data_IF_959665505928
#
_entry.id   IF_959665505928
#
_cell.length_a   1.000
_cell.length_b   1.000
_cell.length_c   1.000
_cell.angle_alpha   90.00
_cell.angle_beta   90.00
_cell.angle_gamma   90.00
#
_symmetry.space_group_name_H-M   'P 1'
#
loop_
_entity.id
_entity.type
_entity.pdbx_description
1 polymer ?
#
# COMPACT_ATOMS: atom_id res chain seq x y z
N UNK A 1 -39.28 -9.49 -33.13
CA UNK A 1 -40.96 -9.62 -32.39
C UNK A 1 -40.60 -9.80 -31.22
N UNK A 2 -40.94 -8.89 -30.34
CA UNK A 2 -41.60 -8.53 -28.84
C UNK A 2 -41.78 -9.98 -28.29
N UNK A 3 -41.44 -10.62 -27.58
CA UNK A 3 -42.47 -11.68 -26.65
C UNK A 3 -42.07 -10.96 -25.22
N UNK A 4 -42.75 -9.99 -25.04
CA UNK A 4 -43.15 -9.72 -23.47
C UNK A 4 -43.57 -10.79 -22.71
N UNK A 5 -42.90 -11.81 -22.07
CA UNK A 5 -43.13 -12.25 -21.05
C UNK A 5 -43.19 -12.46 -19.92
N UNK A 6 -44.28 -11.39 -19.43
CA UNK A 6 -44.89 -11.26 -17.65
C UNK A 6 -44.41 -12.61 -17.18
N UNK A 7 -43.23 -11.88 -16.41
CA UNK A 7 -42.87 -13.09 -14.89
C UNK A 7 -43.20 -12.50 -13.75
N UNK A 8 -44.19 -13.30 -13.25
CA UNK A 8 -45.11 -12.96 -11.89
C UNK A 8 -44.69 -12.68 -10.75
N UNK A 9 -44.62 -11.50 -10.27
CA UNK A 9 -44.40 -10.97 -8.55
C UNK A 9 -44.37 -11.67 -7.37
N UNK A 10 -44.36 -12.84 -7.52
CA UNK A 10 -43.73 -14.45 -6.67
C UNK A 10 -42.18 -14.41 -6.61
N UNK A 11 -41.53 -13.71 -6.85
CA UNK A 11 -40.10 -13.86 -6.83
C UNK A 11 -39.67 -13.20 -5.41
N UNK A 12 -40.49 -12.35 -4.91
CA UNK A 12 -40.18 -12.14 -3.33
C UNK A 12 -40.24 -12.81 -2.11
N UNK A 13 -40.50 -14.15 -2.27
CA UNK A 13 -40.07 -14.36 -0.60
C UNK A 13 -38.99 -14.76 -0.25
N UNK A 14 -39.32 -14.96 1.21
CA UNK A 14 -37.33 -14.99 2.03
C UNK A 14 -36.73 -16.14 1.60
N UNK A 15 -36.98 -17.14 0.49
CA UNK A 15 -37.17 -18.51 1.09
C UNK A 15 -35.86 -18.98 0.18
N UNK A 16 -35.82 -18.10 -1.31
CA UNK A 16 -34.56 -18.49 -2.33
C UNK A 16 -32.58 -18.57 -2.28
N UNK A 17 -32.46 -17.84 -1.11
CA UNK A 17 -31.24 -17.61 -0.44
C UNK A 17 -30.31 -18.71 -0.36
N UNK A 18 -31.71 -19.86 0.23
CA UNK A 18 -30.86 -21.56 0.52
C UNK A 18 -30.66 -22.60 -0.59
N UNK A 19 -31.27 -22.23 -1.95
CA UNK A 19 -31.54 -22.86 -2.93
C UNK A 19 -30.41 -22.24 -4.27
N UNK A 20 -30.21 -21.18 -4.14
CA UNK A 20 -29.01 -20.66 -5.50
C UNK A 20 -27.95 -21.48 -5.05
N UNK A 21 -27.02 -21.78 -5.59
CA UNK A 21 -25.73 -22.30 -5.75
C UNK A 21 -24.99 -21.13 -5.36
N UNK A 22 -23.94 -21.42 -4.63
CA UNK A 22 -22.59 -20.46 -3.78
C UNK A 22 -22.34 -19.31 -4.96
N UNK A 23 -23.01 -18.71 -5.13
CA UNK A 23 -22.79 -17.37 -5.83
C UNK A 23 -23.70 -16.49 -4.98
N UNK A 24 -22.73 -15.31 -3.96
CA UNK A 24 -23.04 -14.48 -3.35
C UNK A 24 -23.81 -12.62 -3.73
N UNK A 25 -24.73 -13.05 -4.82
CA UNK A 25 -25.93 -12.57 -5.85
C UNK A 25 -26.55 -11.54 -4.43
N UNK A 26 -26.75 -10.16 -5.09
CA UNK A 26 -27.30 -9.40 -4.16
C UNK A 26 -28.76 -9.52 -4.76
N UNK A 27 -30.07 -8.85 -4.25
CA UNK A 27 -31.04 -8.88 -4.67
C UNK A 27 -31.61 -8.20 -5.60
N UNK A 28 -30.84 -7.33 -5.61
CA UNK A 28 -30.04 -5.94 -6.59
C UNK A 28 -29.88 -6.49 -8.12
N UNK A 29 -28.89 -7.54 -8.04
CA UNK A 29 -28.42 -8.16 -9.11
C UNK A 29 -29.31 -9.03 -10.42
N UNK A 30 -29.94 -9.83 -9.55
CA UNK A 30 -31.10 -10.14 -9.41
C UNK A 30 -32.30 -9.13 -10.81
N UNK A 31 -32.73 -8.23 -10.02
CA UNK A 31 -33.40 -7.52 -10.66
C UNK A 31 -32.99 -6.63 -11.76
N UNK A 32 -31.80 -6.25 -12.30
CA UNK A 32 -31.14 -6.07 -13.23
C UNK A 32 -30.99 -6.65 -14.56
N UNK A 33 -30.77 -7.89 -14.58
CA UNK A 33 -30.69 -9.13 -15.14
C UNK A 33 -31.09 -10.07 -15.16
N UNK A 34 -32.74 -10.14 -15.72
CA UNK A 34 -33.80 -11.56 -15.82
C UNK A 34 -33.56 -12.60 -16.72
N UNK A 35 -32.55 -12.20 -17.51
CA UNK A 35 -32.14 -13.55 -17.93
C UNK A 35 -30.55 -14.62 -17.49
N UNK A 36 -29.76 -13.85 -16.20
CA UNK A 36 -29.28 -14.46 -15.50
C UNK A 36 -30.17 -15.04 -14.66
N UNK A 37 -30.95 -14.80 -13.75
CA UNK A 37 -31.97 -15.24 -13.27
C UNK A 37 -32.89 -16.57 -13.69
N UNK A 38 -33.11 -16.16 -14.82
CA UNK A 38 -33.77 -17.69 -15.55
C UNK A 38 -32.81 -18.62 -15.78
N UNK A 39 -31.43 -18.43 -16.31
CA UNK A 39 -30.04 -19.44 -16.19
C UNK A 39 -30.01 -20.19 -14.89
N UNK A 40 -29.95 -18.99 -13.74
CA UNK A 40 -30.20 -19.78 -12.34
C UNK A 40 -31.29 -20.46 -12.09
N UNK A 41 -32.50 -20.31 -12.40
CA UNK A 41 -33.23 -21.08 -12.33
C UNK A 41 -33.11 -22.46 -13.31
N UNK A 42 -32.86 -22.56 -14.22
CA UNK A 42 -32.69 -23.94 -14.65
C UNK A 42 -31.21 -24.56 -14.27
N UNK A 43 -30.60 -23.38 -14.01
CA UNK A 43 -29.46 -24.59 -13.16
C UNK A 43 -29.69 -25.48 -11.95
N UNK A 44 -30.78 -24.79 -10.77
CA UNK A 44 -31.45 -24.97 -9.55
C UNK A 44 -31.49 -26.46 -9.52
N UNK A 45 -32.67 -26.60 -11.25
CA UNK A 45 -32.48 -28.17 -11.64
C UNK A 45 -32.16 -28.98 -11.76
N UNK A 46 -30.22 -28.36 -11.63
CA UNK A 46 -29.61 -29.48 -12.33
C UNK A 46 -28.06 -29.54 -10.97
N UNK A 47 -28.43 -28.90 -10.43
CA UNK A 47 -27.09 -28.48 -8.80
C UNK A 47 -27.99 -28.03 -7.50
N UNK A 48 -26.93 -28.70 -6.89
CA UNK A 48 -27.72 -28.39 -5.05
C UNK A 48 -26.89 -26.99 -4.50
N UNK A 49 -27.51 -26.95 -3.59
CA UNK A 49 -26.96 -25.96 -2.43
C UNK A 49 -25.87 -25.57 -2.33
N UNK A 50 -25.26 -26.65 -2.70
CA UNK A 50 -23.48 -26.71 -2.68
C UNK A 50 -22.71 -26.29 -3.89
N UNK A 51 -23.23 -26.83 -5.27
CA UNK A 51 -22.66 -25.89 -6.40
C UNK A 51 -22.56 -27.13 -6.67
N UNK A 52 -23.23 -28.37 -6.67
CA UNK A 52 -22.23 -29.76 -7.18
C UNK A 52 -23.95 -30.37 -7.72
N UNK A 53 -23.51 -31.27 -9.42
CA UNK A 53 -24.62 -31.34 -10.35
C UNK A 53 -25.03 -32.53 -9.59
N UNK A 54 -26.47 -32.60 -9.34
CA UNK A 54 -27.87 -33.79 -8.71
C UNK A 54 -27.09 -35.21 -8.87
N UNK A 55 -26.58 -35.02 -9.89
CA UNK A 55 -26.21 -36.31 -10.93
C UNK A 55 -24.80 -37.33 -10.25
N UNK A 56 -23.44 -36.02 -9.91
CA UNK A 56 -22.53 -36.67 -9.38
C UNK A 56 -22.45 -36.30 -8.25
N UNK A 57 -23.84 -35.93 -6.74
CA UNK A 57 -24.23 -35.38 -5.76
C UNK A 57 -23.77 -37.26 -5.09
N UNK A 58 -25.21 -37.52 -5.62
CA UNK A 58 -25.42 -38.73 -5.30
C UNK A 58 -24.20 -40.16 -5.52
N UNK A 59 -23.90 -40.16 -6.54
CA UNK A 59 -22.59 -41.01 -6.79
C UNK A 59 -21.45 -40.62 -5.52
N UNK A 60 -21.37 -39.31 -5.14
CA UNK A 60 -20.22 -38.72 -4.17
C UNK A 60 -20.12 -39.07 -3.25
N UNK A 61 -21.42 -38.86 -2.36
CA UNK A 61 -22.37 -38.97 -1.41
C UNK A 61 -21.93 -41.13 -0.87
N UNK A 62 -22.37 -41.69 -2.00
CA UNK A 62 -22.28 -43.26 -2.05
C UNK A 62 -20.51 -43.23 -2.10
N UNK A 63 -19.79 -43.18 -2.76
CA UNK A 63 -18.28 -43.44 -2.61
C UNK A 63 -17.50 -42.65 -1.37
N UNK A 64 -18.20 -41.30 -0.97
CA UNK A 64 -17.93 -41.32 0.63
C UNK A 64 -17.59 -42.15 1.99
N UNK A 65 -19.22 -42.56 1.31
CA UNK A 65 -19.97 -43.58 2.62
C UNK A 65 -18.95 -44.97 2.14
N UNK A 66 -18.64 -45.66 1.17
CA UNK A 66 -17.87 -46.62 0.79
C UNK A 66 -16.38 -46.59 1.40
N UNK A 67 -15.84 -45.45 0.75
CA UNK A 67 -14.60 -44.75 1.41
C UNK A 67 -14.48 -44.97 3.15
N UNK A 68 -15.83 -44.36 3.76
CA UNK A 68 -15.92 -43.99 5.31
C UNK A 68 -15.90 -45.71 5.62
N UNK A 69 -16.68 -46.64 5.30
CA UNK A 69 -16.83 -47.68 5.55
C UNK A 69 -15.42 -48.54 5.38
N UNK A 70 -14.79 -48.61 4.09
CA UNK A 70 -13.29 -48.77 3.49
C UNK A 70 -11.97 -48.66 4.86
N UNK A 71 -12.44 -47.35 5.11
CA UNK A 71 -11.35 -46.59 6.25
C UNK A 71 -11.50 -47.42 7.34
N UNK A 72 -12.81 -47.56 7.76
CA UNK A 72 -13.40 -48.20 9.15
C UNK A 72 -12.66 -49.32 9.13
N UNK A 73 -12.75 -50.15 8.16
CA UNK A 73 -12.67 -51.42 8.14
C UNK A 73 -10.92 -51.75 8.14
N UNK A 74 -10.50 -50.87 7.82
CA UNK A 74 -8.90 -50.62 7.26
C UNK A 74 -8.48 -50.29 8.79
N UNK A 75 -8.72 -49.43 9.36
CA UNK A 75 -8.34 -49.27 10.99
C UNK A 75 -9.19 -50.37 11.99
N UNK A 76 -9.70 -51.25 11.82
CA UNK A 76 -10.00 -52.03 12.61
C UNK A 76 -8.98 -53.09 12.66
N UNK A 77 -8.37 -53.53 10.95
CA UNK A 77 -7.76 -54.19 10.83
C UNK A 77 -6.14 -53.70 11.47
N UNK A 78 -5.91 -52.57 10.86
CA UNK A 78 -4.48 -52.02 11.28
C UNK A 78 -4.32 -51.98 13.00
N UNK A 79 -5.85 -51.74 13.82
CA UNK A 79 -5.70 -51.88 15.07
C UNK A 79 -4.95 -52.91 15.33
N UNK A 80 -5.91 -54.02 15.34
CA UNK A 80 -5.76 -55.38 15.16
C UNK A 80 -3.81 -56.06 15.20
N UNK A 81 -3.71 -54.94 14.16
CA UNK A 81 -2.18 -55.34 13.61
C UNK A 81 -1.28 -54.96 14.20
N UNK A 82 -1.34 -53.60 14.77
CA UNK A 82 -0.46 -53.22 16.05
C UNK A 82 -0.84 -53.68 17.22
N UNK A 83 -1.96 -53.64 17.68
CA UNK A 83 -1.85 -54.14 19.14
C UNK A 83 -1.14 -55.93 19.17
N UNK A 84 -0.87 -56.70 18.26
CA UNK A 84 -0.32 -57.98 17.79
C UNK A 84 1.05 -57.76 17.84
N UNK A 85 1.56 -56.15 17.21
CA UNK A 85 2.98 -56.15 17.73
C UNK A 85 3.41 -55.34 19.09
N UNK A 86 2.35 -55.03 19.12
CA UNK A 86 2.38 -54.24 20.80
C UNK A 86 2.74 -55.33 22.10
N UNK A 87 1.78 -56.28 21.95
CA UNK A 87 1.46 -57.91 22.73
C UNK A 87 3.34 -58.45 22.57
N UNK A 88 3.54 -58.82 21.38
CA UNK A 88 5.21 -59.03 21.06
C UNK A 88 5.87 -58.16 22.00
N UNK A 89 5.93 -56.93 22.02
CA UNK A 89 6.56 -56.23 22.68
C UNK A 89 6.52 -56.00 23.82
N UNK A 90 5.41 -56.05 24.72
CA UNK A 90 4.64 -55.84 26.08
C UNK A 90 5.40 -57.32 26.65
N UNK A 91 4.96 -58.30 26.30
CA UNK A 91 5.32 -59.99 26.68
C UNK A 91 7.00 -60.89 26.47
N UNK A 92 7.84 -59.83 25.67
CA UNK A 92 8.92 -60.04 25.80
C UNK A 92 9.85 -59.82 26.97
N UNK A 93 9.24 -58.63 27.98
CA UNK A 93 10.06 -58.20 28.90
C UNK A 93 9.95 -58.99 30.14
N UNK A 94 8.77 -59.89 30.82
CA UNK A 94 9.18 -60.94 31.21
C UNK A 94 7.45 -62.24 31.41
N UNK A 95 7.80 -63.16 30.28
CA UNK A 95 6.86 -64.35 30.10
C UNK A 95 7.66 -65.50 31.17
N UNK A 96 6.34 -66.26 31.34
CA UNK A 96 6.33 -67.65 32.03
C UNK A 96 6.53 -68.38 30.68
N UNK A 97 7.10 -69.45 31.04
CA UNK A 97 7.35 -70.42 30.23
C UNK A 97 6.56 -70.81 28.97
N UNK A 98 5.31 -71.08 29.37
CA UNK A 98 4.33 -71.17 28.25
C UNK A 98 3.99 -70.42 27.67
N UNK A 99 4.18 -68.97 28.00
CA UNK A 99 4.32 -67.54 27.34
C UNK A 99 4.67 -67.72 26.16
N UNK A 100 6.53 -68.03 26.81
CA UNK A 100 7.26 -67.83 25.17
C UNK A 100 6.93 -68.77 24.36
N UNK A 101 6.28 -70.05 24.07
CA UNK A 101 6.16 -70.78 23.18
C UNK A 101 4.90 -70.31 22.49
N UNK A 102 4.21 -69.47 23.09
CA UNK A 102 2.96 -69.13 22.09
C UNK A 102 3.55 -67.78 21.51
N UNK A 103 4.09 -66.85 22.37
CA UNK A 103 4.99 -66.05 21.53
C UNK A 103 5.41 -66.01 20.50
N UNK A 104 6.45 -66.97 20.82
CA UNK A 104 7.46 -67.77 19.99
C UNK A 104 6.56 -67.76 18.60
N UNK A 105 5.91 -69.04 18.55
CA UNK A 105 4.95 -69.26 17.39
C UNK A 105 4.17 -68.42 16.80
N UNK A 106 3.43 -67.25 17.35
CA UNK A 106 3.15 -65.80 16.72
C UNK A 106 3.88 -65.47 15.87
N UNK A 107 5.31 -65.12 16.45
CA UNK A 107 6.17 -64.35 16.06
C UNK A 107 6.33 -64.90 14.18
N UNK A 108 6.30 -66.24 14.74
CA UNK A 108 7.04 -67.10 13.24
C UNK A 108 5.80 -67.65 12.61
N UNK A 109 4.15 -67.11 13.27
CA UNK A 109 3.50 -66.76 11.86
C UNK A 109 2.88 -65.97 11.42
N UNK A 110 3.70 -64.39 12.47
CA UNK A 110 3.51 -62.98 11.75
C UNK A 110 4.63 -62.94 10.54
N UNK A 111 5.56 -63.33 10.55
CA UNK A 111 6.44 -63.57 9.88
C UNK A 111 6.36 -64.10 8.91
N UNK A 112 5.59 -65.43 8.78
CA UNK A 112 5.83 -66.25 7.74
C UNK A 112 4.21 -65.50 7.06
N UNK A 113 3.50 -64.74 7.33
CA UNK A 113 2.50 -64.08 6.30
C UNK A 113 2.89 -62.93 6.16
N UNK A 114 3.84 -62.03 6.78
CA UNK A 114 4.26 -61.04 6.21
C UNK A 114 5.30 -61.38 4.94
N UNK A 115 5.85 -62.65 4.64
CA UNK A 115 6.60 -63.24 3.83
C UNK A 115 5.37 -63.59 2.78
N UNK A 116 4.56 -64.52 3.01
CA UNK A 116 3.82 -64.37 1.96
C UNK A 116 2.82 -63.53 1.32
N UNK A 117 2.63 -62.22 2.43
CA UNK A 117 2.10 -60.97 1.47
C UNK A 117 3.38 -60.46 0.62
N UNK A 118 4.56 -60.27 1.09
CA UNK A 118 5.56 -59.78 0.18
C UNK A 118 5.73 -60.82 -0.80
N UNK A 119 5.48 -61.81 -1.62
CA UNK A 119 5.42 -62.74 -2.20
C UNK A 119 4.14 -63.13 -3.03
N UNK A 120 2.92 -62.42 -2.23
CA UNK A 120 1.67 -62.51 -3.16
C UNK A 120 1.67 -60.69 -3.29
N UNK A 121 2.34 -60.16 -2.95
CA UNK A 121 1.79 -58.45 -3.95
C UNK A 121 3.16 -58.36 -5.14
N UNK A 122 3.87 -59.65 -5.07
CA UNK A 122 4.98 -59.78 -6.65
C UNK A 122 4.35 -60.29 -7.40
N UNK A 123 3.01 -61.07 -7.04
CA UNK A 123 2.44 -61.59 -8.38
C UNK A 123 1.25 -60.88 -9.09
N UNK A 124 0.61 -60.17 -8.23
CA UNK A 124 -0.41 -58.93 -8.93
C UNK A 124 0.25 -58.25 -10.02
N UNK A 125 1.81 -58.04 -10.30
CA UNK A 125 2.49 -57.42 -11.12
C UNK A 125 2.48 -58.45 -11.78
N UNK A 126 1.29 -58.82 -12.94
CA UNK A 126 1.66 -60.17 -13.69
C UNK A 126 2.89 -60.06 -14.75
N UNK A 127 3.30 -60.95 -15.12
CA UNK A 127 4.49 -61.76 -16.11
C UNK A 127 5.54 -61.12 -16.57
N UNK A 128 6.51 -60.98 -15.58
CA UNK A 128 8.04 -60.98 -16.02
C UNK A 128 8.94 -61.11 -15.10
N UNK A 129 8.68 -61.84 -14.21
CA UNK A 129 10.21 -61.40 -13.09
C UNK A 129 10.15 -62.93 -11.50
N UNK A 130 10.86 -63.94 -12.39
CA UNK A 130 10.68 -64.76 -11.44
C UNK A 130 11.15 -64.35 -9.77
N UNK A 131 10.38 -65.17 -9.03
CA UNK A 131 10.10 -64.29 -7.91
C UNK A 131 11.43 -64.50 -6.92
N UNK A 132 12.10 -63.42 -6.61
CA UNK A 132 13.03 -63.27 -5.65
C UNK A 132 13.52 -64.06 -4.63
N UNK A 133 14.66 -65.07 -5.56
CA UNK A 133 15.59 -66.38 -5.01
C UNK A 133 14.57 -67.58 -5.33
N UNK A 134 13.56 -67.56 -6.00
CA UNK A 134 12.95 -68.77 -6.43
C UNK A 134 12.10 -69.69 -5.49
N UNK A 135 11.59 -68.69 -4.64
CA UNK A 135 10.93 -69.02 -3.60
C UNK A 135 9.31 -69.25 -3.65
N UNK A 136 8.48 -70.19 -3.58
CA UNK A 136 7.08 -70.42 -4.00
C UNK A 136 6.51 -70.25 -2.48
N UNK A 137 5.10 -70.17 -2.31
CA UNK A 137 4.25 -70.15 -1.76
C UNK A 137 4.44 -71.33 -0.97
N UNK A 138 4.35 -72.84 -1.18
CA UNK A 138 4.49 -73.73 -1.60
C UNK A 138 5.40 -73.93 0.01
N UNK A 139 7.02 -73.10 -0.32
CA UNK A 139 8.29 -73.79 0.38
C UNK A 139 7.90 -73.02 1.75
N UNK A 140 7.11 -72.12 2.22
CA UNK A 140 6.47 -71.73 3.65
C UNK A 140 5.85 -72.31 4.24
N UNK A 141 5.56 -73.73 3.81
CA UNK A 141 4.51 -74.85 4.61
C UNK A 141 5.15 -75.47 5.43
N UNK A 142 6.74 -75.43 5.05
CA UNK A 142 7.82 -75.74 5.76
C UNK A 142 8.04 -75.38 7.33
N UNK A 143 7.83 -74.60 7.17
CA UNK A 143 7.90 -73.18 8.38
C UNK A 143 7.03 -73.03 9.36
N UNK A 144 5.88 -73.52 9.31
CA UNK A 144 4.83 -73.66 9.87
C UNK A 144 5.07 -74.68 11.11
N UNK A 145 4.71 -73.74 12.61
CA UNK A 145 5.15 -74.59 13.96
C UNK A 145 4.12 -75.64 13.66
N UNK A 146 4.25 -76.87 15.10
CA UNK A 146 3.29 -78.11 14.72
C UNK A 146 1.66 -77.67 14.43
N UNK A 147 0.91 -78.26 14.09
CA UNK A 147 -0.30 -78.19 13.71
C UNK A 147 -1.46 -77.93 15.10
N UNK A 148 -0.94 -79.00 15.91
CA UNK A 148 -1.43 -78.40 17.25
C UNK A 148 -0.68 -77.63 17.80
N UNK A 149 0.44 -76.86 17.90
CA UNK A 149 0.78 -75.67 18.59
C UNK A 149 -0.36 -74.46 18.04
N UNK A 150 -0.39 -74.62 16.63
CA UNK A 150 -1.12 -73.58 15.52
C UNK A 150 -2.86 -73.44 16.67
N UNK A 151 -3.35 -74.36 16.46
CA UNK A 151 -5.02 -75.05 17.39
C UNK A 151 -4.71 -74.60 18.79
N UNK A 152 -3.93 -74.68 19.27
CA UNK A 152 -3.54 -73.93 20.82
C UNK A 152 -3.68 -72.39 20.83
N UNK A 153 -2.87 -71.91 20.11
CA UNK A 153 -2.32 -70.79 19.80
C UNK A 153 -3.60 -70.11 19.00
N UNK A 154 -4.59 -70.64 18.15
CA UNK A 154 -5.36 -69.92 17.62
C UNK A 154 -6.63 -70.04 18.77
N UNK A 155 -6.82 -70.79 19.46
CA UNK A 155 -7.68 -70.85 20.81
C UNK A 155 -7.05 -69.59 21.46
N UNK A 156 -6.39 -69.43 22.18
CA UNK A 156 -5.73 -68.99 23.40
C UNK A 156 -5.87 -67.29 22.70
N UNK A 157 -5.59 -66.84 21.02
CA UNK A 157 -5.09 -65.84 20.96
C UNK A 157 -6.29 -64.39 20.94
N UNK A 158 -7.80 -64.96 20.85
CA UNK A 158 -8.81 -63.89 21.12
C UNK A 158 -8.92 -63.41 22.13
N UNK A 159 -8.38 -64.64 23.08
CA UNK A 159 -8.35 -64.24 24.76
C UNK A 159 -7.76 -63.15 24.97
N UNK A 160 -6.18 -63.32 24.44
CA UNK A 160 -5.49 -62.53 25.22
C UNK A 160 -5.61 -60.97 23.99
N UNK A 161 -6.00 -61.09 22.80
CA UNK A 161 -6.39 -60.38 22.54
C UNK A 161 -7.28 -59.04 23.22
N UNK A 162 -8.41 -59.78 23.48
CA UNK A 162 -9.38 -59.22 24.18
C UNK A 162 -8.86 -58.65 25.65
N UNK A 163 -8.66 -58.88 26.67
CA UNK A 163 -7.63 -58.73 27.61
C UNK A 163 -6.75 -57.35 26.81
N UNK A 164 -5.73 -57.10 26.14
CA UNK A 164 -5.12 -56.35 25.92
C UNK A 164 -5.95 -54.75 24.88
N UNK A 165 -6.92 -55.32 24.69
CA UNK A 165 -7.82 -53.97 23.77
C UNK A 165 -8.41 -53.93 24.82
N UNK A 166 -9.13 -54.80 26.03
CA UNK A 166 -9.49 -53.67 27.20
C UNK A 166 -8.95 -53.02 28.47
N UNK A 167 -7.72 -53.38 28.64
CA UNK A 167 -6.66 -52.86 29.03
C UNK A 167 -6.21 -51.67 28.24
N UNK A 168 -6.15 -50.94 27.34
CA UNK A 168 -5.84 -50.02 26.21
C UNK A 168 -6.97 -48.97 26.35
N UNK A 169 -8.35 -49.98 25.97
CA UNK A 169 -9.45 -48.93 26.16
C UNK A 169 -9.46 -48.60 27.66
N UNK A 170 -9.24 -49.08 28.44
CA UNK A 170 -9.20 -48.57 29.97
C UNK A 170 -8.16 -47.10 30.06
N UNK A 171 -7.03 -47.59 29.63
CA UNK A 171 -6.29 -46.62 29.89
C UNK A 171 -6.36 -45.37 28.95
N UNK A 172 -7.24 -45.47 27.51
CA UNK A 172 -7.79 -44.28 26.84
C UNK A 172 -8.40 -43.78 27.95
N UNK A 173 -9.80 -44.31 28.21
CA UNK A 173 -10.65 -43.51 28.99
C UNK A 173 -10.10 -43.15 30.24
N UNK A 174 -9.04 -43.74 30.95
CA UNK A 174 -8.59 -43.33 32.32
C UNK A 174 -7.88 -41.42 31.47
N UNK A 175 -7.19 -41.54 30.31
CA UNK A 175 -6.03 -40.01 29.70
C UNK A 175 -7.44 -39.27 29.73
N UNK A 176 -8.76 -39.72 29.14
CA UNK A 176 -9.30 -38.72 28.41
C UNK A 176 -10.99 -38.39 29.88
N UNK A 177 -10.91 -39.23 30.62
CA UNK A 177 -11.86 -38.96 31.84
C UNK A 177 -11.27 -39.65 33.08
N UNK A 178 -10.16 -38.83 34.16
CA UNK A 178 -9.35 -39.52 35.11
C UNK A 178 -10.79 -40.06 36.53
N UNK A 179 -11.38 -39.48 36.03
CA UNK A 179 -13.32 -39.74 37.19
C UNK A 179 -13.23 -41.37 37.03
N UNK A 180 -12.70 -42.11 35.75
CA UNK A 180 -13.19 -43.48 35.16
C UNK A 180 -13.10 -44.06 36.00
N UNK A 181 -11.76 -44.29 37.15
CA UNK A 181 -10.80 -45.16 37.64
C UNK A 181 -11.40 -45.89 38.60
N UNK A 182 -11.90 -44.09 39.36
CA UNK A 182 -12.96 -44.58 40.34
C UNK A 182 -14.44 -45.58 40.28
N UNK A 183 -15.01 -45.99 39.07
CA UNK A 183 -16.15 -46.48 38.62
C UNK A 183 -16.07 -47.58 38.50
N UNK A 184 -17.22 -48.65 38.97
CA UNK A 184 -16.99 -49.85 39.03
C UNK A 184 -17.25 -50.22 37.06
N UNK A 185 -16.42 -51.76 36.72
CA UNK A 185 -16.42 -52.06 35.39
C UNK A 185 -17.51 -51.77 34.53
N UNK A 186 -18.80 -52.16 35.15
CA UNK A 186 -19.84 -51.66 34.07
C UNK A 186 -19.90 -50.19 33.81
N UNK A 187 -19.84 -49.83 34.83
CA UNK A 187 -19.95 -48.03 34.23
C UNK A 187 -18.41 -47.53 33.51
N UNK A 188 -17.56 -47.48 33.43
CA UNK A 188 -16.31 -47.99 32.47
C UNK A 188 -16.73 -48.48 31.21
N UNK A 189 -17.31 -49.68 31.11
CA UNK A 189 -17.95 -49.95 30.36
C UNK A 189 -18.92 -48.60 29.42
N UNK A 190 -20.00 -48.32 29.86
CA UNK A 190 -20.95 -47.48 29.44
C UNK A 190 -20.09 -45.96 28.65
N UNK A 191 -19.31 -45.55 30.06
CA UNK A 191 -18.19 -44.47 29.37
C UNK A 191 -17.40 -45.04 28.09
N UNK A 192 -16.74 -46.08 27.91
CA UNK A 192 -16.12 -46.43 26.90
C UNK A 192 -17.34 -46.11 25.62
N UNK A 193 -18.49 -46.32 25.68
CA UNK A 193 -19.47 -46.90 24.67
C UNK A 193 -19.56 -45.09 24.63
N UNK A 194 -19.97 -44.17 25.41
CA UNK A 194 -20.18 -42.63 24.97
C UNK A 194 -18.77 -42.07 24.54
N UNK A 195 -17.38 -42.26 25.13
CA UNK A 195 -16.51 -41.74 24.99
C UNK A 195 -16.18 -41.60 23.59
N UNK A 196 -16.78 -42.42 22.21
CA UNK A 196 -16.52 -42.20 20.82
C UNK A 196 -17.66 -40.65 20.40
N UNK A 197 -19.12 -40.83 21.23
CA UNK A 197 -19.47 -40.15 20.51
C UNK A 197 -19.18 -38.54 21.43
N UNK A 198 -18.87 -38.37 22.40
CA UNK A 198 -18.25 -37.52 23.11
C UNK A 198 -16.84 -36.63 22.02
N UNK A 199 -16.04 -37.41 21.37
CA UNK A 199 -14.83 -37.29 21.07
C UNK A 199 -15.20 -36.78 19.78
N UNK A 200 -16.68 -37.41 18.81
CA UNK A 200 -16.95 -36.72 17.63
C UNK A 200 -17.66 -35.06 18.04
N UNK A 201 -18.07 -35.12 18.80
CA UNK A 201 -18.68 -33.89 19.53
C UNK A 201 -18.02 -32.67 19.28
N UNK A 202 -16.64 -33.23 20.28
CA UNK A 202 -15.38 -31.94 20.79
C UNK A 202 -15.01 -32.12 19.29
N UNK A 203 -14.60 -33.08 18.23
CA UNK A 203 -14.07 -32.77 17.28
C UNK A 203 -14.69 -31.60 15.82
N UNK A 204 -16.26 -31.99 16.26
CA UNK A 204 -16.94 -31.35 15.41
C UNK A 204 -17.33 -29.85 16.23
N UNK A 205 -17.03 -29.85 17.46
CA UNK A 205 -16.77 -28.30 17.77
C UNK A 205 -15.47 -27.70 17.52
N UNK A 206 -14.26 -28.48 17.54
CA UNK A 206 -12.93 -27.65 16.93
C UNK A 206 -13.46 -27.05 15.81
N UNK A 207 -13.59 -27.59 14.89
CA UNK A 207 -13.81 -27.18 13.68
C UNK A 207 -14.88 -26.29 13.38
N UNK A 208 -15.72 -26.19 14.15
CA UNK A 208 -16.77 -24.91 14.20
C UNK A 208 -15.95 -23.76 14.62
N UNK A 209 -15.32 -23.96 15.79
CA UNK A 209 -14.44 -22.66 16.35
C UNK A 209 -13.55 -22.49 15.24
N UNK A 210 -12.74 -23.32 14.64
CA UNK A 210 -11.86 -22.94 13.64
C UNK A 210 -12.75 -22.27 12.41
N UNK A 211 -13.12 -22.44 12.31
CA UNK A 211 -14.21 -21.87 11.12
C UNK A 211 -14.74 -20.36 11.44
N UNK A 212 -15.06 -20.35 12.59
CA UNK A 212 -15.27 -19.15 13.61
C UNK A 212 -13.88 -18.22 13.38
N UNK A 213 -13.13 -19.05 13.87
CA UNK A 213 -11.52 -18.34 13.73
C UNK A 213 -11.23 -17.68 12.39
N UNK A 214 -11.34 -18.38 11.68
CA UNK A 214 -10.81 -17.71 10.26
C UNK A 214 -11.77 -16.67 9.60
N UNK A 215 -13.34 -17.11 10.16
CA UNK A 215 -14.36 -15.79 9.92
C UNK A 215 -13.89 -14.38 10.37
N UNK A 216 -13.33 -14.61 11.65
CA UNK A 216 -13.15 -13.14 12.54
C UNK A 216 -11.47 -12.34 12.03
N UNK A 217 -10.68 -13.78 11.49
CA UNK A 217 -9.89 -12.84 10.73
C UNK A 217 -9.70 -12.41 9.73
N UNK A 218 -10.84 -12.67 8.46
CA UNK A 218 -11.38 -12.24 7.51
C UNK A 218 -11.57 -11.13 7.76
N UNK A 219 -12.53 -10.96 8.56
CA UNK A 219 -13.77 -9.82 9.48
C UNK A 219 -12.49 -8.24 9.73
N UNK A 220 -11.53 -8.84 10.76
CA UNK A 220 -10.22 -7.98 10.94
C UNK A 220 -9.40 -7.51 10.04
N UNK A 221 -9.40 -8.48 8.70
CA UNK A 221 -8.13 -7.81 7.83
C UNK A 221 -9.26 -6.51 6.81
N UNK A 222 -10.52 -6.72 6.76
CA UNK A 222 -11.33 -6.16 6.40
C UNK A 222 -11.08 -4.57 6.92
N UNK A 223 -11.39 -4.83 7.93
CA UNK A 223 -11.13 -3.77 8.86
C UNK A 223 -9.73 -2.90 8.86
N UNK A 224 -8.78 -3.47 9.24
CA UNK A 224 -7.50 -3.15 8.51
C UNK A 224 -7.21 -2.57 7.49
N UNK A 225 -7.95 -3.04 6.41
CA UNK A 225 -7.92 -1.97 5.05
C UNK A 225 -8.92 -1.19 5.17
N UNK A 226 -9.51 -0.87 5.57
CA UNK A 226 -10.52 -0.17 5.52
C UNK A 226 -10.13 1.10 6.55
N UNK A 227 -10.11 1.10 7.44
CA UNK A 227 -9.07 2.34 8.96
C UNK A 227 -8.31 3.28 7.57
N UNK A 228 -7.17 2.41 6.89
CA UNK A 228 -6.26 3.62 6.78
C UNK A 228 -6.65 4.36 5.11
N UNK A 229 -8.16 3.83 4.55
CA UNK A 229 -8.92 4.63 3.45
C UNK A 229 -9.51 5.46 4.17
N UNK A 230 -10.04 5.31 5.47
CA UNK A 230 -10.61 6.49 6.13
C UNK A 230 -9.67 7.53 6.40
N UNK A 231 -8.88 6.82 7.55
CA UNK A 231 -7.65 8.02 7.25
C UNK A 231 -7.29 8.98 6.46
N UNK A 232 -7.16 8.58 5.14
CA UNK A 232 -6.76 8.91 4.19
C UNK A 232 -7.96 10.29 3.65
N UNK A 233 -9.44 9.83 3.42
CA UNK A 233 -9.67 10.96 3.51
C UNK A 233 -9.99 12.01 4.10
N UNK A 234 -9.94 11.63 5.62
CA UNK A 234 -10.00 12.91 6.13
C UNK A 234 -8.13 13.15 6.13
N UNK A 235 -7.35 13.16 5.73
CA UNK A 235 -6.26 13.81 5.54
C UNK A 235 -6.35 14.71 4.17
N UNK A 236 -6.98 14.28 3.15
CA UNK A 236 -7.36 14.77 2.04
C UNK A 236 -8.57 15.98 2.31
N UNK A 237 -9.42 15.45 2.87
CA UNK A 237 -10.27 16.55 3.41
C UNK A 237 -9.75 17.79 4.52
N UNK A 238 -8.97 17.65 5.10
CA UNK A 238 -8.04 18.43 5.51
C UNK A 238 -6.57 19.16 5.11
N UNK A 239 -6.68 18.68 4.12
CA UNK A 239 -5.29 19.00 3.31
C UNK A 239 -6.51 20.23 2.47
N UNK A 240 -7.41 20.12 2.02
CA UNK A 240 -8.50 21.07 0.92
C UNK A 240 -8.66 21.90 2.07
N UNK A 241 -9.39 21.91 3.35
CA UNK A 241 -9.78 22.71 3.87
C UNK A 241 -8.42 24.14 4.69
N UNK A 242 -7.11 23.33 5.01
CA UNK A 242 -6.42 24.45 4.96
C UNK A 242 -5.53 25.28 3.30
N UNK A 243 -5.93 24.23 2.53
CA UNK A 243 -5.34 24.97 0.95
C UNK A 243 -6.50 26.06 0.65
N UNK A 244 -7.80 25.98 0.55
CA UNK A 244 -8.74 26.42 0.38
C UNK A 244 -9.15 27.54 1.74
N UNK A 245 -9.53 27.05 2.58
CA UNK A 245 -10.08 28.50 3.64
C UNK A 245 -8.96 29.28 4.01
N UNK A 246 -7.85 28.59 4.86
CA UNK A 246 -6.74 29.51 5.13
C UNK A 246 -5.90 29.88 4.11
N UNK A 247 -5.09 29.18 3.47
CA UNK A 247 -4.06 29.77 1.98
C UNK A 247 -5.19 30.68 0.91
N UNK A 248 -5.91 29.91 0.54
CA UNK A 248 -6.57 30.65 -0.29
C UNK A 248 -7.36 32.10 0.28
N UNK A 249 -8.18 31.73 0.64
CA UNK A 249 -8.91 33.17 1.41
C UNK A 249 -7.46 34.26 1.98
N UNK A 250 -6.82 33.45 2.53
CA UNK A 250 -5.82 34.91 2.91
C UNK A 250 -4.68 35.70 1.54
N UNK A 251 -4.51 34.70 0.78
CA UNK A 251 -4.03 34.78 -0.38
C UNK A 251 -4.83 36.28 -1.37
N UNK A 252 -6.09 36.02 -1.40
CA UNK A 252 -7.31 36.68 -1.86
C UNK A 252 -7.46 37.87 -1.06
N UNK A 253 -7.25 38.44 0.05
CA UNK A 253 -7.29 38.90 0.86
C UNK A 253 -6.31 39.95 0.92
N UNK A 254 -4.76 39.47 0.52
CA UNK A 254 -3.80 39.95 1.02
C UNK A 254 -3.36 40.71 -0.29
N UNK A 255 -3.86 39.92 -1.52
CA UNK A 255 -4.59 40.52 -2.69
C UNK A 255 -5.07 41.88 -3.06
N UNK A 256 -5.98 41.87 -2.51
CA UNK A 256 -7.04 42.93 -2.25
C UNK A 256 -6.15 44.45 -1.83
N UNK A 257 -5.55 43.73 -0.88
CA UNK A 257 -5.37 44.85 0.27
C UNK A 257 -3.98 45.79 -0.92
N UNK A 258 -3.25 44.87 -1.07
CA UNK A 258 -2.01 45.08 -2.35
C UNK A 258 -2.99 46.56 -3.60
N UNK A 259 -3.45 45.78 -3.98
CA UNK A 259 -3.85 46.68 -4.94
C UNK A 259 -4.78 47.51 -4.10
N UNK A 260 -5.55 47.92 -3.23
CA UNK A 260 -5.95 49.06 -2.21
C UNK A 260 -5.00 49.96 -2.30
N UNK A 261 -3.84 49.14 -1.50
CA UNK A 261 -2.60 50.40 -1.08
C UNK A 261 -2.17 51.06 -2.24
N UNK A 262 -1.99 50.04 -3.91
CA UNK A 262 -1.26 50.85 -4.93
C UNK A 262 -2.14 51.84 -5.54
N UNK A 263 -3.33 52.01 -5.05
CA UNK A 263 -4.50 52.87 -5.69
C UNK A 263 -4.26 53.88 -5.03
N UNK A 264 -4.41 53.98 -3.52
CA UNK A 264 -4.06 54.78 -2.31
C UNK A 264 -2.60 55.40 -2.54
N UNK A 265 -1.66 55.14 -2.76
CA UNK A 265 -0.71 55.40 -2.92
C UNK A 265 -0.63 56.25 -4.80
N UNK A 266 -0.88 55.80 -5.48
CA UNK A 266 -1.00 56.19 -6.57
C UNK A 266 -2.08 57.96 -6.22
N UNK A 267 -2.87 57.44 -5.54
CA UNK A 267 -3.73 58.90 -5.43
C UNK A 267 -2.96 59.92 -4.67
N UNK A 268 -2.08 59.66 -3.80
CA UNK A 268 -1.15 60.00 -2.81
C UNK A 268 -0.46 60.61 -3.85
N UNK A 269 0.38 60.29 -4.56
CA UNK A 269 1.65 61.13 -5.89
C UNK A 269 0.32 62.25 -6.61
N UNK A 270 -0.64 61.38 -7.14
CA UNK A 270 -1.17 62.50 -8.06
C UNK A 270 -1.94 63.80 -7.17
N UNK A 271 -1.75 63.76 -5.91
CA UNK A 271 -2.03 64.71 -5.02
C UNK A 271 -0.99 65.31 -4.46
N UNK A 272 0.42 65.13 -3.67
CA UNK A 272 1.81 65.63 -4.07
C UNK A 272 2.00 66.32 -5.56
N UNK A 273 1.64 65.87 -6.62
CA UNK A 273 1.77 66.59 -8.08
C UNK A 273 1.24 67.41 -7.82
N UNK A 274 0.14 67.47 -7.76
CA UNK A 274 -1.11 68.92 -7.86
C UNK A 274 -0.25 70.13 -6.79
N UNK A 275 -0.19 69.59 -5.62
CA UNK A 275 0.14 70.97 -4.81
C UNK A 275 2.12 70.95 -5.24
N UNK A 276 2.49 70.73 -5.68
CA UNK A 276 3.78 70.84 -6.34
C UNK A 276 3.22 71.97 -7.67
N UNK A 277 2.40 71.95 -8.57
CA UNK A 277 1.43 72.51 -9.44
C UNK A 277 1.02 73.76 -8.59
N UNK A 278 0.88 73.74 -7.84
CA UNK A 278 -0.10 74.68 -6.77
C UNK A 278 1.28 75.94 -6.19
N UNK A 279 2.08 75.17 -5.82
CA UNK A 279 2.98 76.37 -5.54
C UNK A 279 3.56 76.70 -6.60
N UNK A 280 3.93 75.68 -7.83
CA UNK A 280 4.66 76.88 -8.91
C UNK A 280 3.46 77.72 -9.10
N UNK A 281 2.46 77.47 -9.23
CA UNK A 281 1.62 78.66 -9.70
C UNK A 281 1.51 79.85 -8.82
N UNK A 282 1.11 79.94 -7.40
CA UNK A 282 1.48 80.74 -6.42
C UNK A 282 3.16 81.66 -6.75
N UNK A 283 3.88 80.72 -6.84
CA UNK A 283 5.40 81.53 -6.85
C UNK A 283 5.44 82.12 -8.54
N UNK A 284 5.29 81.83 -9.20
CA UNK A 284 5.23 82.38 -10.77
C UNK A 284 3.95 82.54 -11.42
N UNK A 285 3.30 83.88 -10.64
CA UNK A 285 2.44 84.45 -11.19
C UNK A 285 2.50 85.33 -12.55
N UNK A 286 1.26 84.93 -13.73
CA UNK A 286 1.93 85.48 -15.11
C UNK A 286 2.32 86.80 -14.99
N UNK A 287 2.04 87.73 -13.79
CA UNK A 287 2.42 89.16 -13.91
C UNK A 287 4.52 88.97 -13.82
N UNK A 288 4.58 88.22 -12.30
CA UNK A 288 6.39 87.85 -12.20
C UNK A 288 7.20 87.23 -13.26
N UNK A 289 5.87 85.99 -13.86
CA UNK A 289 7.07 85.82 -15.10
C UNK A 289 6.97 86.67 -16.20
N UNK A 290 6.02 87.43 -16.56
CA UNK A 290 6.56 88.79 -17.53
C UNK A 290 7.82 89.55 -17.57
N UNK A 291 7.44 90.13 -15.98
CA UNK A 291 8.99 90.65 -15.37
C UNK A 291 10.12 90.21 -15.93
N UNK A 292 9.89 88.72 -15.27
CA UNK A 292 11.61 87.26 -15.27
C UNK A 292 11.49 87.93 -16.71
N UNK A 293 10.80 88.13 -17.71
CA UNK A 293 10.69 87.79 -19.24
C UNK A 293 11.51 89.18 -19.58
N UNK A 294 10.78 90.23 -19.31
CA UNK A 294 11.26 91.55 -19.58
C UNK A 294 12.77 91.46 -19.33
N UNK A 295 12.91 91.54 -17.82
CA UNK A 295 14.65 91.50 -17.44
C UNK A 295 15.37 90.51 -18.30
N UNK A 296 15.45 89.22 -18.65
CA UNK A 296 15.87 88.33 -19.48
C UNK A 296 15.83 88.86 -20.71
N UNK A 297 14.89 89.66 -21.48
CA UNK A 297 15.91 90.36 -22.84
C UNK A 297 16.09 91.43 -22.49
N UNK A 298 15.95 92.16 -22.00
CA UNK A 298 16.69 93.38 -21.22
C UNK A 298 18.57 92.92 -20.80
N UNK A 299 19.10 92.03 -20.15
CA UNK A 299 20.26 91.69 -19.83
C UNK A 299 20.95 90.80 -21.03
N UNK A 300 19.82 90.30 -21.83
CA UNK A 300 20.34 89.64 -23.29
C UNK A 300 20.75 90.74 -24.26
N UNK A 301 20.11 92.07 -24.24
CA UNK A 301 19.98 93.08 -24.98
C UNK A 301 21.37 93.85 -24.62
N UNK A 302 21.48 93.84 -23.17
CA UNK A 302 22.62 94.22 -22.98
C UNK A 302 24.14 93.72 -23.12
N UNK A 303 23.86 92.47 -23.08
CA UNK A 303 24.99 91.89 -23.21
C UNK A 303 25.51 91.04 -24.36
N UNK A 304 24.78 91.20 -25.21
CA UNK A 304 24.57 91.28 -26.97
C UNK A 304 25.61 92.94 -27.35
N UNK A 305 25.13 93.88 -27.05
CA UNK A 305 25.78 95.16 -26.81
C UNK A 305 27.21 95.45 -26.31
N UNK A 306 27.01 94.54 -25.35
CA UNK A 306 28.80 94.28 -24.82
C UNK A 306 29.37 93.70 -25.19
N UNK A 307 29.20 92.79 -25.77
CA UNK A 307 29.39 91.39 -27.09
C UNK A 307 30.20 92.32 -28.42
N UNK A 308 29.47 93.38 -28.55
CA UNK A 308 29.93 93.92 -29.88
C UNK A 308 30.90 94.92 -29.69
N UNK A 309 30.67 95.64 -28.28
CA UNK A 309 31.60 96.77 -27.70
C UNK A 309 33.31 95.98 -27.64
N UNK A 310 33.02 95.13 -27.14
CA UNK A 310 33.91 93.92 -26.85
C UNK A 310 34.78 93.59 -28.25
N UNK A 311 33.81 92.97 -28.94
CA UNK A 311 34.48 92.69 -29.97
C UNK A 311 35.14 93.79 -31.25
N UNK A 312 34.50 95.18 -30.93
CA UNK A 312 34.81 96.44 -31.73
C UNK A 312 36.30 96.81 -31.23
N UNK A 313 36.37 96.35 -29.77
CA UNK A 313 37.39 96.93 -28.72
C UNK A 313 38.90 95.89 -29.21
N UNK A 314 38.70 94.47 -29.44
CA UNK A 314 39.55 93.48 -29.78
C UNK A 314 40.08 93.89 -31.50
N UNK A 315 39.17 94.17 -32.12
CA UNK A 315 39.66 94.67 -34.00
C UNK A 315 40.33 96.03 -34.04
N UNK A 316 40.17 97.00 -32.82
CA UNK A 316 40.97 98.16 -32.69
C UNK A 316 42.24 97.72 -31.86
N UNK A 317 42.36 96.74 -31.23
CA UNK A 317 43.98 96.26 -30.50
C UNK A 317 44.56 95.47 -31.65
N UNK A 318 44.17 94.33 -32.38
CA UNK A 318 44.36 93.84 -32.83
C UNK A 318 45.18 94.66 -34.25
N UNK A 319 44.60 95.98 -34.74
CA UNK A 319 45.11 97.28 -35.37
C UNK A 319 46.23 97.53 -35.03
N UNK A 320 46.33 97.75 -33.91
CA UNK A 320 47.65 98.49 -32.87
C UNK A 320 48.62 97.25 -32.75
N UNK A 321 48.44 95.94 -32.57
CA UNK A 321 49.40 94.90 -32.70
C UNK A 321 50.24 94.56 -33.99
N UNK A 322 49.26 95.06 -35.11
CA UNK A 322 50.03 95.15 -36.54
C UNK A 322 50.92 96.05 -36.43
N UNK A 323 50.30 97.10 -35.85
CA UNK A 323 51.80 98.55 -36.26
C UNK A 323 53.13 98.18 -35.52
N UNK A 324 53.26 96.68 -34.89
CA UNK A 324 54.35 96.34 -34.12
C UNK A 324 55.80 96.96 -33.90
N UNK A 325 56.68 96.55 -34.21
CA UNK A 325 58.19 96.96 -33.52
C UNK A 325 58.18 98.62 -34.13
N UNK A 326 57.71 98.53 -35.63
CA UNK A 326 57.93 99.77 -35.98
C UNK A 326 57.66 100.97 -35.54
N UNK A 327 56.13 101.01 -34.50
CA UNK A 327 55.47 101.86 -34.26
C UNK A 327 56.08 102.39 -32.93
N UNK A 328 56.49 101.21 -32.39
CA UNK A 328 57.56 101.13 -30.82
C UNK A 328 59.04 102.48 -31.46
N UNK A 329 59.41 102.15 -32.59
CA UNK A 329 60.63 103.04 -32.79
C UNK A 329 59.99 104.21 -33.67
N UNK A 330 59.20 104.30 -33.75
CA UNK A 330 58.55 105.41 -34.17
C UNK A 330 58.43 106.14 -33.12
N UNK A 331 57.68 105.97 -31.73
CA UNK A 331 57.37 106.54 -30.36
C UNK A 331 58.66 106.69 -29.82
N UNK A 332 59.96 106.14 -30.14
CA UNK A 332 61.06 106.13 -29.67
C UNK A 332 61.45 107.59 -30.28
N UNK A 333 61.64 107.56 -31.41
CA UNK A 333 62.29 108.36 -32.27
C UNK A 333 61.01 109.34 -31.95
N UNK A 334 59.83 109.66 -32.31
CA UNK A 334 58.97 110.76 -31.52
C UNK A 334 59.36 111.48 -30.29
N UNK A 335 59.07 110.38 -29.00
CA UNK A 335 60.17 111.26 -27.40
C UNK A 335 61.11 111.55 -27.65
N UNK A 336 62.09 110.74 -28.40
CA UNK A 336 63.68 111.63 -28.42
C UNK A 336 63.58 112.97 -29.39
N UNK A 337 62.77 112.94 -30.31
CA UNK A 337 62.70 114.60 -30.61
C UNK A 337 61.74 115.06 -29.92
N UNK A 338 61.07 114.97 -29.63
CA UNK A 338 60.37 115.84 -28.31
C UNK A 338 61.47 115.97 -26.82
N UNK A 339 62.33 115.39 -26.67
CA UNK A 339 63.40 115.31 -25.75
C UNK A 339 64.22 116.66 -26.19
N UNK A 340 64.35 116.22 -27.25
CA UNK A 340 65.47 117.48 -28.17
C UNK A 340 65.11 118.65 -28.31
N UNK A 341 63.57 119.01 -28.93
CA UNK A 341 63.08 120.22 -28.58
C UNK A 341 62.74 120.82 -27.45
N UNK A 342 62.15 119.86 -26.51
CA UNK A 342 62.68 120.66 -24.96
C UNK A 342 63.76 121.30 -24.64
N UNK A 343 64.77 120.19 -25.02
CA UNK A 343 66.06 120.87 -24.73
C UNK A 343 66.59 121.72 -25.78
N UNK A 344 66.45 121.81 -27.01
CA UNK A 344 66.27 122.79 -27.21
C UNK A 344 65.79 124.29 -27.22
N UNK A 345 63.91 123.41 -26.88
CA UNK A 345 63.58 125.12 -25.74
C UNK A 345 64.20 125.67 -24.38
N UNK A 346 64.67 124.79 -23.78
CA UNK A 346 65.54 124.92 -22.58
C UNK A 346 66.64 126.08 -23.10
N UNK A 347 67.20 125.26 -24.13
CA UNK A 347 68.73 126.12 -24.15
C UNK A 347 67.91 127.99 -24.37
N UNK A 348 66.84 127.68 -25.81
CA UNK A 348 66.43 128.60 -26.40
C UNK A 348 66.08 129.76 -25.15
N UNK A 349 65.73 129.38 -24.12
CA UNK A 349 65.46 130.04 -22.78
C UNK A 349 66.78 130.60 -22.08
N UNK A 350 67.46 129.42 -22.08
CA UNK A 350 68.88 130.24 -21.32
C UNK A 350 69.64 131.38 -21.99
N UNK A 351 69.89 131.27 -23.59
CA UNK A 351 70.65 132.03 -24.15
C UNK A 351 69.90 133.25 -24.34
N UNK A 352 68.39 133.00 -24.37
CA UNK A 352 68.06 134.73 -23.85
C UNK A 352 67.80 135.40 -23.21
N UNK A 353 68.80 134.52 -21.80
CA UNK A 353 68.78 135.17 -20.42
C UNK A 353 70.44 135.77 -19.99
N UNK A 354 71.14 136.24 -21.12
CA UNK A 354 72.37 136.71 -21.79
C UNK A 354 72.22 137.27 -22.39
#
# INVERSE_FOLDING_TARGET
>A
MAASGAVDGKFLQQGWRSQLPPCSLTDGDLSAYPGLANLLMVLTKHMDSSGMSIALAQPLEEATKELQMHRANWLKWEALQRLLQEALLELGADPAPQDKKFLETLEHQLLVAELKRVLDLDSSLQNSRPSVLGLEPANLTEFLPAHQELEQMQKRLPTELEKLLKAKCLALLGYYRPESDSAGGAAQSIMLGTLAESLATEKQHLKEARAQQEELIGCLEQQKAAYPQVLLRCLALLKRLAREFRLGVQSELDQLNTQYLEIKCSAMFLKIRLEELNILLETYTPEKVNVHRMMRDNLQASLSQEEQDLAASRKILSNYEILGPEFEELVKEYTRLQAVIENRRWVLTEFNKD
#
